data_IF_671804991825
#
_entry.id   IF_671804991825
#
_cell.length_a   1.000
_cell.length_b   1.000
_cell.length_c   1.000
_cell.angle_alpha   90.00
_cell.angle_beta   90.00
_cell.angle_gamma   90.00
#
_symmetry.space_group_name_H-M   'P 1'
#
loop_
_entity.id
_entity.type
_entity.pdbx_description
1 polymer ?
#
# COMPACT_ATOMS: atom_id res chain seq x y z
N UNK A 1 26.73 5.08 20.50
CA UNK A 1 25.92 6.27 20.54
C UNK A 1 25.88 7.05 19.54
N UNK A 2 24.69 6.67 18.22
CA UNK A 2 24.86 7.72 17.55
C UNK A 2 23.13 8.45 17.52
N UNK A 3 23.54 9.03 18.10
CA UNK A 3 22.49 10.56 17.96
C UNK A 3 22.35 11.12 16.87
N UNK A 4 21.54 10.98 15.77
CA UNK A 4 20.59 11.77 14.85
C UNK A 4 20.95 12.34 15.17
N UNK A 5 20.92 13.90 14.62
CA UNK A 5 20.01 15.22 14.75
C UNK A 5 18.69 15.47 14.78
N UNK A 6 17.95 15.57 15.78
CA UNK A 6 16.56 15.83 15.77
C UNK A 6 16.41 17.47 14.89
N UNK A 7 16.19 17.10 13.86
CA UNK A 7 15.97 18.48 13.37
C UNK A 7 14.67 19.59 13.81
N UNK A 8 15.38 20.70 14.13
CA UNK A 8 14.33 21.64 15.12
C UNK A 8 12.57 21.55 14.64
N UNK A 9 11.91 21.10 15.62
CA UNK A 9 10.29 21.36 15.09
C UNK A 9 9.67 19.71 15.24
N UNK A 10 10.48 18.53 14.71
CA UNK A 10 9.46 17.69 14.36
C UNK A 10 9.64 17.36 15.90
N UNK A 11 8.29 16.22 15.84
CA UNK A 11 8.01 15.79 17.58
C UNK A 11 7.92 14.37 17.15
N UNK A 12 8.70 13.70 17.92
CA UNK A 12 9.06 11.88 17.85
C UNK A 12 8.45 11.15 19.44
N UNK A 13 8.16 10.18 18.78
CA UNK A 13 8.06 9.34 19.73
C UNK A 13 9.26 8.43 20.05
N UNK A 14 9.38 8.23 21.48
CA UNK A 14 10.74 7.11 21.61
C UNK A 14 10.14 6.56 23.20
N UNK A 15 10.07 4.74 22.78
CA UNK A 15 10.20 4.04 23.73
C UNK A 15 11.27 3.92 24.99
N UNK A 16 10.88 4.09 25.71
CA UNK A 16 12.07 3.84 26.53
C UNK A 16 11.97 2.47 27.47
N UNK A 17 10.73 1.73 27.58
CA UNK A 17 10.67 0.45 27.83
C UNK A 17 10.15 -0.72 26.99
N UNK A 18 10.19 -1.73 27.09
CA UNK A 18 9.06 -2.61 26.61
C UNK A 18 7.57 -2.63 26.94
N UNK A 19 6.95 -2.96 25.98
CA UNK A 19 5.34 -2.43 26.15
C UNK A 19 4.60 -3.97 26.06
N UNK A 20 3.86 -4.23 26.79
CA UNK A 20 3.22 -5.64 27.00
C UNK A 20 1.58 -4.77 27.28
N UNK A 21 0.98 -5.05 26.06
CA UNK A 21 -0.79 -5.18 25.34
C UNK A 21 -1.45 -5.89 25.75
N UNK A 22 -1.22 -7.24 26.35
CA UNK A 22 -1.78 -8.28 26.66
C UNK A 22 -3.04 -7.95 27.19
N UNK A 23 -3.02 -7.13 28.41
CA UNK A 23 -4.48 -6.68 29.26
C UNK A 23 -5.11 -4.91 28.43
N UNK A 24 -4.29 -4.96 26.60
CA UNK A 24 -5.11 -3.58 26.13
C UNK A 24 -5.40 -3.89 24.52
N UNK A 25 -6.19 -2.93 24.20
CA UNK A 25 -6.65 -2.97 22.62
C UNK A 25 -6.05 -1.67 22.46
N UNK A 26 -5.25 -1.85 21.42
CA UNK A 26 -4.79 -0.51 20.54
C UNK A 26 -5.42 -0.04 19.79
N UNK A 27 -5.41 1.74 19.82
CA UNK A 27 -5.95 2.75 19.03
C UNK A 27 -4.77 2.57 17.72
N UNK A 28 -5.00 2.48 16.72
CA UNK A 28 -4.29 2.90 15.75
C UNK A 28 -3.97 4.53 15.76
N UNK A 29 -2.81 5.02 15.83
CA UNK A 29 -2.31 6.35 15.60
C UNK A 29 -2.74 6.96 13.94
N UNK A 30 -2.61 8.16 13.86
CA UNK A 30 -3.45 8.51 12.92
C UNK A 30 -5.08 7.70 12.17
N UNK A 31 -5.63 8.19 11.74
CA UNK A 31 -6.62 7.98 11.59
C UNK A 31 -7.55 9.32 10.45
N UNK A 32 -8.42 8.37 9.32
CA UNK A 32 -8.98 8.92 8.16
C UNK A 32 -10.49 8.76 8.60
N UNK A 33 -11.11 9.72 8.73
CA UNK A 33 -12.68 9.82 9.11
C UNK A 33 -13.01 10.62 7.65
N UNK A 34 -12.68 10.67 6.54
CA UNK A 34 -12.92 11.13 5.71
C UNK A 34 -13.00 12.73 5.61
N UNK A 35 -13.10 13.48 4.35
CA UNK A 35 -13.39 15.06 4.22
C UNK A 35 -12.48 16.31 5.45
N UNK A 36 -12.71 16.60 5.90
CA UNK A 36 -11.94 17.75 6.62
C UNK A 36 -11.75 16.63 8.19
N UNK A 37 -11.93 15.37 8.61
CA UNK A 37 -11.85 14.84 9.55
C UNK A 37 -10.74 14.27 9.59
N UNK A 38 -9.73 14.46 8.75
CA UNK A 38 -8.93 13.08 8.14
C UNK A 38 -7.30 13.70 9.37
N UNK A 39 -6.50 13.21 9.89
CA UNK A 39 -5.33 13.56 10.82
C UNK A 39 -4.45 12.33 10.69
N UNK A 40 -3.34 12.17 9.80
CA UNK A 40 -2.44 11.19 9.13
C UNK A 40 -1.08 11.30 10.85
N UNK A 41 -1.36 10.58 10.67
CA UNK A 41 0.04 10.73 11.77
C UNK A 41 1.42 11.00 10.61
N UNK A 42 1.77 12.02 11.25
CA UNK A 42 3.26 12.55 10.65
C UNK A 42 4.42 12.60 11.25
N UNK A 43 4.64 11.92 12.12
CA UNK A 43 5.63 12.18 13.23
C UNK A 43 6.91 10.29 13.19
N UNK A 44 7.85 10.72 13.71
CA UNK A 44 8.61 9.68 13.96
C UNK A 44 8.53 9.00 14.99
N UNK A 45 8.57 7.37 14.77
CA UNK A 45 8.79 6.81 15.98
C UNK A 45 9.77 5.97 16.31
N UNK A 46 10.94 6.01 17.47
CA UNK A 46 12.16 5.08 18.04
C UNK A 46 11.67 4.19 18.70
N UNK A 47 11.38 3.24 18.02
CA UNK A 47 11.85 1.76 19.22
C UNK A 47 12.83 1.78 20.18
N UNK A 48 14.50 2.16 19.66
CA UNK A 48 15.13 2.64 21.14
C UNK A 48 15.86 0.67 20.82
N UNK A 49 15.33 -0.21 20.29
CA UNK A 49 15.32 -1.76 20.01
C UNK A 49 14.11 -2.23 21.54
N UNK A 50 13.07 -1.24 21.96
CA UNK A 50 12.22 -2.01 22.94
C UNK A 50 11.57 -2.88 21.36
N UNK A 51 10.18 -3.11 22.31
CA UNK A 51 9.26 -4.37 21.81
C UNK A 51 7.79 -3.66 22.35
N UNK A 52 6.46 -4.04 21.66
CA UNK A 52 5.16 -4.18 21.68
C UNK A 52 5.07 -5.13 21.59
N UNK A 53 4.43 -6.09 22.43
CA UNK A 53 4.06 -7.41 22.64
C UNK A 53 2.41 -7.16 22.78
N UNK A 54 1.78 -8.27 22.04
CA UNK A 54 0.45 -8.63 22.14
C UNK A 54 -0.35 -7.53 21.75
N UNK A 55 -0.20 -6.83 20.95
CA UNK A 55 -0.91 -5.95 20.29
C UNK A 55 -2.36 -6.22 19.83
N UNK A 56 -3.24 -5.60 19.76
CA UNK A 56 -4.26 -6.32 19.26
C UNK A 56 -5.44 -5.00 19.26
N UNK A 57 -6.00 -5.13 17.51
CA UNK A 57 -6.55 -4.48 16.86
C UNK A 57 -7.87 -4.56 16.92
N UNK A 58 -9.29 -4.42 16.75
CA UNK A 58 -10.45 -4.48 16.34
C UNK A 58 -10.81 -3.19 15.65
N UNK A 59 -10.70 -3.13 13.93
CA UNK A 59 -11.42 -1.76 13.48
C UNK A 59 -12.44 -1.83 12.44
N UNK A 60 -13.45 -1.30 12.68
CA UNK A 60 -14.53 -1.38 11.34
C UNK A 60 -14.13 -0.46 10.60
N UNK A 61 -13.22 0.35 10.81
CA UNK A 61 -12.69 1.16 9.87
C UNK A 61 -11.65 0.67 9.24
N UNK A 62 -11.18 1.33 7.84
CA UNK A 62 -10.26 1.47 7.23
C UNK A 62 -8.78 1.84 7.72
N UNK A 63 -7.66 1.38 7.58
CA UNK A 63 -6.06 1.82 8.15
C UNK A 63 -5.94 1.25 9.29
N UNK A 64 -6.28 -0.41 9.41
CA UNK A 64 -5.51 -0.68 10.96
C UNK A 64 -4.14 -0.99 10.67
N UNK A 65 -3.64 -0.81 12.18
CA UNK A 65 -2.25 -0.79 12.19
C UNK A 65 -1.48 -0.45 13.73
N UNK A 66 -0.22 -0.56 14.15
CA UNK A 66 0.17 0.16 15.03
C UNK A 66 -0.01 2.09 14.98
N UNK A 67 0.20 2.21 13.52
CA UNK A 67 -0.20 3.81 12.65
C UNK A 67 -1.20 3.14 11.83
N UNK A 68 -2.14 4.06 11.81
CA UNK A 68 -3.33 3.33 10.88
C UNK A 68 -3.83 4.11 9.47
N UNK A 69 -2.85 5.48 9.31
CA UNK A 69 -2.70 6.14 8.65
C UNK A 69 -1.47 7.21 8.45
N UNK A 70 -0.20 6.83 7.76
CA UNK A 70 0.48 7.16 8.57
C UNK A 70 1.58 8.48 6.95
N UNK A 71 1.04 9.29 7.35
CA UNK A 71 1.95 10.32 5.64
C UNK A 71 3.48 11.20 6.50
N UNK A 72 4.18 10.90 5.63
CA UNK A 72 5.67 11.37 5.76
C UNK A 72 5.94 11.29 7.24
N UNK A 73 5.67 9.25 7.29
CA UNK A 73 6.19 9.02 9.42
C UNK A 73 7.41 7.99 9.17
N UNK A 74 7.79 7.81 10.03
CA UNK A 74 9.28 7.22 10.07
C UNK A 74 8.31 6.03 11.37
N UNK A 75 9.29 4.59 11.22
CA UNK A 75 9.45 3.53 12.40
C UNK A 75 10.87 3.32 12.25
N UNK A 76 11.14 3.20 13.77
CA UNK A 76 12.73 2.82 13.25
C UNK A 76 13.19 2.51 14.30
N UNK A 77 13.71 1.43 14.91
CA UNK A 77 14.24 0.14 15.54
C UNK A 77 13.08 0.10 16.45
N UNK A 78 12.09 -0.84 16.23
CA UNK A 78 10.66 -1.46 16.76
C UNK A 78 10.40 -2.89 16.57
N UNK A 79 9.97 -3.75 17.34
CA UNK A 79 9.72 -4.61 17.27
C UNK A 79 8.25 -4.66 17.85
N UNK A 80 7.88 -5.16 17.17
CA UNK A 80 6.12 -5.69 17.28
C UNK A 80 5.53 -7.37 17.53
N UNK A 81 5.70 -7.97 18.84
CA UNK A 81 5.77 -9.21 18.54
C UNK A 81 3.95 -10.15 18.85
N UNK A 82 3.37 -10.73 18.51
CA UNK A 82 2.40 -11.61 18.53
C UNK A 82 1.19 -10.73 18.41
N UNK A 83 0.89 -9.95 17.32
CA UNK A 83 0.03 -8.93 16.63
C UNK A 83 -1.07 -9.60 17.15
N UNK A 84 -1.90 -8.90 16.85
CA UNK A 84 -3.62 -9.43 16.21
C UNK A 84 -3.73 -8.23 15.34
N UNK A 85 -4.11 -7.90 14.32
CA UNK A 85 -4.84 -6.95 13.68
C UNK A 85 -5.89 -7.27 12.66
N UNK A 86 -6.78 -6.97 12.65
CA UNK A 86 -8.44 -7.13 12.13
C UNK A 86 -8.65 -5.72 11.71
N UNK A 87 -9.11 -5.46 10.68
CA UNK A 87 -9.60 -4.22 10.18
C UNK A 87 -10.19 -4.45 8.57
N UNK A 88 -11.22 -3.75 8.17
CA UNK A 88 -11.67 -3.46 6.84
C UNK A 88 -10.99 -3.58 5.67
N UNK A 89 -10.58 -2.58 5.55
CA UNK A 89 -9.45 -2.25 4.43
C UNK A 89 -7.99 -1.47 4.82
N UNK A 90 -6.60 -1.51 4.09
CA UNK A 90 -5.43 -1.36 4.72
C UNK A 90 -4.80 -1.85 5.99
N UNK A 91 -4.91 -2.84 6.23
CA UNK A 91 -4.63 -3.61 7.18
C UNK A 91 -2.88 -4.11 7.43
N UNK A 92 -2.09 -3.57 8.57
CA UNK A 92 -0.53 -4.40 8.46
C UNK A 92 -0.45 -3.76 9.99
N UNK A 93 0.91 -4.32 10.32
CA UNK A 93 1.40 -4.41 11.65
C UNK A 93 1.68 -3.31 12.42
N UNK A 94 2.11 -2.81 11.73
CA UNK A 94 3.44 -1.66 11.90
C UNK A 94 2.45 -0.16 11.00
N UNK A 95 1.87 -0.10 9.97
CA UNK A 95 0.61 0.80 9.55
C UNK A 95 0.11 0.17 8.58
N UNK A 96 -1.50 0.45 8.44
CA UNK A 96 -2.25 0.33 7.99
C UNK A 96 -2.22 1.12 6.57
N UNK A 97 -2.58 2.58 6.49
CA UNK A 97 -2.12 2.95 5.52
C UNK A 97 -0.89 4.24 5.35
N UNK A 98 0.39 3.66 4.65
CA UNK A 98 1.77 4.30 4.74
C UNK A 98 1.85 4.88 3.01
N UNK A 99 2.07 6.39 3.77
CA UNK A 99 2.57 7.40 2.30
C UNK A 99 3.68 8.30 3.13
N UNK A 100 5.01 8.12 1.85
CA UNK A 100 6.36 8.60 1.78
C UNK A 100 6.69 8.36 3.28
N UNK A 101 6.68 7.01 3.92
CA UNK A 101 6.96 6.48 4.66
C UNK A 101 8.05 5.91 4.91
N UNK A 102 9.05 6.03 6.17
CA UNK A 102 10.54 5.32 6.09
C UNK A 102 10.64 4.52 7.57
N UNK A 103 11.07 3.10 6.91
CA UNK A 103 10.87 2.10 8.07
C UNK A 103 12.37 1.71 7.93
N UNK A 104 12.53 1.49 9.72
CA UNK A 104 14.24 0.87 9.28
C UNK A 104 14.35 0.04 10.55
N UNK A 105 14.51 -1.26 10.13
CA UNK A 105 15.14 -1.98 11.62
C UNK A 105 13.48 -2.69 12.51
N UNK A 106 13.00 -2.81 11.89
CA UNK A 106 11.67 -3.04 12.53
C UNK A 106 11.81 -4.59 12.39
N UNK A 107 10.74 -5.35 13.11
CA UNK A 107 10.58 -6.89 13.04
C UNK A 107 8.95 -6.85 13.73
N UNK A 108 8.22 -7.71 12.93
CA UNK A 108 6.66 -7.69 13.45
C UNK A 108 6.50 -9.40 13.07
N UNK A 109 5.94 -9.95 14.18
CA UNK A 109 5.25 -11.17 13.92
C UNK A 109 3.33 -11.29 14.77
N UNK A 110 2.74 -11.83 14.14
CA UNK A 110 1.26 -12.30 14.76
C UNK A 110 0.31 -12.72 13.39
N UNK A 111 -1.05 -12.24 13.14
CA UNK A 111 -2.02 -11.97 12.42
C UNK A 111 -2.40 -10.77 11.98
N UNK A 112 -2.60 -10.82 10.68
CA UNK A 112 -3.74 -9.45 10.27
C UNK A 112 -4.33 -10.25 9.56
N UNK A 113 -5.84 -9.09 9.21
CA UNK A 113 -6.82 -9.44 8.60
C UNK A 113 -7.47 -8.70 8.12
N UNK A 114 -7.64 -8.59 6.62
CA UNK A 114 -8.34 -7.58 5.94
C UNK A 114 -8.70 -7.53 4.72
N UNK A 115 -9.17 -7.18 3.92
CA UNK A 115 -9.50 -6.77 2.75
C UNK A 115 -8.11 -6.69 1.56
N UNK A 116 -7.72 -5.64 2.17
CA UNK A 116 -5.82 -4.99 1.93
C UNK A 116 -5.04 -5.22 2.71
N UNK A 117 -4.44 -6.48 2.87
CA UNK A 117 -4.04 -6.85 4.10
C UNK A 117 -2.29 -7.16 4.19
N UNK A 118 -1.52 -6.85 4.56
CA UNK A 118 0.02 -6.66 4.32
C UNK A 118 0.73 -7.09 5.74
N UNK A 119 2.10 -7.73 5.77
CA UNK A 119 2.59 -8.53 6.71
C UNK A 119 2.79 -7.31 7.72
N UNK A 120 3.67 -6.30 6.90
CA UNK A 120 4.11 -4.67 7.45
C UNK A 120 2.95 -3.61 7.36
N UNK A 121 2.88 -3.16 5.66
CA UNK A 121 2.11 -2.26 5.86
C UNK A 121 1.01 -2.90 4.86
N UNK A 122 -0.51 -2.09 5.11
CA UNK A 122 -1.38 -2.67 4.72
C UNK A 122 -1.85 -2.17 3.42
N UNK A 123 -1.58 -0.63 2.91
CA UNK A 123 -1.38 -0.03 1.94
C UNK A 123 0.04 0.78 1.60
N UNK A 124 0.69 0.76 0.84
CA UNK A 124 2.12 1.83 0.65
C UNK A 124 2.39 2.18 -0.66
N UNK A 125 2.75 3.85 -0.32
CA UNK A 125 2.86 4.80 -1.76
C UNK A 125 4.42 5.19 -1.32
N UNK A 126 5.48 5.14 -1.83
CA UNK A 126 6.53 5.96 -1.89
C UNK A 126 6.99 5.75 -0.27
N UNK A 127 7.04 4.59 0.13
CA UNK A 127 7.66 3.93 0.99
C UNK A 127 9.24 3.43 0.77
N UNK A 128 10.43 4.01 1.87
CA UNK A 128 11.24 2.93 2.08
C UNK A 128 11.43 2.13 2.94
N UNK A 129 11.65 0.76 3.12
CA UNK A 129 12.09 -0.39 4.07
C UNK A 129 13.44 -1.02 3.97
N UNK A 130 14.12 -0.62 5.09
CA UNK A 130 15.77 -1.16 5.44
C UNK A 130 15.48 -2.15 6.12
N UNK A 131 16.24 -3.23 6.30
CA UNK A 131 16.21 -4.54 7.62
C UNK A 131 14.99 -4.62 8.13
N UNK A 132 14.04 -4.43 7.60
CA UNK A 132 12.60 -5.25 8.13
C UNK A 132 12.17 -6.66 7.95
N UNK A 133 11.73 -7.04 8.55
CA UNK A 133 11.13 -8.11 8.42
C UNK A 133 9.56 -8.59 8.99
N UNK A 134 9.52 -9.63 8.57
CA UNK A 134 7.90 -10.08 9.36
C UNK A 134 8.10 -11.37 9.49
N UNK A 135 7.34 -12.15 10.59
CA UNK A 135 6.51 -13.75 10.21
C UNK A 135 5.45 -13.05 10.86
N UNK A 136 4.40 -12.80 9.89
CA UNK A 136 3.30 -12.61 10.17
C UNK A 136 2.45 -13.85 9.25
N UNK A 137 1.37 -14.08 9.87
CA UNK A 137 0.17 -14.82 9.16
C UNK A 137 -0.98 -13.70 8.63
N UNK A 138 -1.14 -13.68 7.23
CA UNK A 138 -2.11 -12.68 6.58
C UNK A 138 -3.48 -12.99 5.69
N UNK A 139 -4.44 -13.36 6.56
CA UNK A 139 -5.92 -13.60 6.19
C UNK A 139 -5.47 -15.21 5.94
N UNK A 140 -4.93 -15.50 7.38
CA UNK A 140 -4.94 -17.30 7.41
C UNK A 140 -3.85 -18.21 6.59
N UNK A 141 -2.78 -17.39 6.03
CA UNK A 141 -1.81 -17.54 4.96
C UNK A 141 -0.91 -17.32 5.68
N UNK A 142 0.50 -17.62 6.16
CA UNK A 142 1.80 -17.48 6.42
C UNK A 142 2.50 -16.76 5.05
N UNK A 143 2.80 -15.47 5.40
CA UNK A 143 3.49 -15.10 4.14
C UNK A 143 5.42 -14.74 4.66
N UNK A 144 6.46 -15.49 3.60
CA UNK A 144 7.26 -15.06 3.37
C UNK A 144 7.44 -13.77 2.97
N UNK A 145 7.47 -12.76 3.33
CA UNK A 145 7.82 -10.93 3.07
C UNK A 145 8.74 -10.95 1.73
N UNK A 146 10.04 -11.84 1.83
CA UNK A 146 10.78 -12.08 -0.03
C UNK A 146 10.22 -12.39 -0.79
N UNK A 147 9.01 -13.58 -0.65
CA UNK A 147 8.11 -14.30 -1.73
C UNK A 147 6.99 -13.73 -2.01
N UNK A 148 6.83 -12.56 -0.94
CA UNK A 148 5.25 -11.63 -1.47
C UNK A 148 5.07 -11.44 -2.91
N UNK A 149 6.11 -10.26 -3.30
CA UNK A 149 6.52 -9.76 -4.10
C UNK A 149 6.07 -10.53 -5.75
N UNK A 150 6.90 -11.50 -5.30
CA UNK A 150 6.92 -12.43 -6.63
C UNK A 150 5.82 -13.51 -6.92
N UNK A 151 5.37 -14.08 -5.75
CA UNK A 151 4.15 -14.69 -5.72
C UNK A 151 3.05 -14.04 -6.24
N UNK A 152 2.55 -12.92 -5.85
CA UNK A 152 1.38 -11.67 -6.02
C UNK A 152 1.54 -11.85 -7.71
N UNK A 153 2.86 -11.43 -7.76
CA UNK A 153 2.42 -11.07 -9.24
C UNK A 153 1.84 -12.46 -10.53
N UNK A 154 2.40 -13.06 -9.55
CA UNK A 154 2.11 -15.26 -10.54
C UNK A 154 0.91 -16.29 -10.26
N UNK A 155 -0.15 -15.29 -9.38
CA UNK A 155 -1.41 -15.70 -8.51
C UNK A 155 -2.47 -14.97 -8.73
N UNK A 156 -2.20 -13.52 -9.16
CA UNK A 156 -3.71 -12.82 -9.59
C UNK A 156 -4.38 -13.33 -11.07
N UNK A 157 -4.99 -14.42 -11.04
CA UNK A 157 -5.80 -14.68 -12.07
C UNK A 157 -7.31 -13.65 -12.46
N UNK A 158 -6.83 -12.98 -13.50
CA UNK A 158 -8.39 -12.49 -13.96
C UNK A 158 -9.00 -13.33 -14.85
N UNK A 159 -9.89 -14.06 -14.36
CA UNK A 159 -11.06 -15.22 -15.12
C UNK A 159 -11.45 -14.27 -15.92
N UNK A 160 -11.98 -12.99 -16.26
CA UNK A 160 -12.49 -12.45 -16.98
C UNK A 160 -12.17 -10.88 -17.56
N UNK A 161 -11.00 -10.89 -18.63
CA UNK A 161 -9.97 -9.79 -18.26
C UNK A 161 -11.48 -8.82 -19.36
N UNK A 162 -11.39 -7.87 -18.59
CA UNK A 162 -12.11 -6.85 -19.99
C UNK A 162 -11.22 -6.62 -20.99
N UNK A 163 -12.17 -6.14 -22.08
CA UNK A 163 -11.47 -5.63 -23.34
C UNK A 163 -12.00 -4.24 -23.99
N UNK A 164 -10.52 -3.70 -23.78
CA UNK A 164 -10.93 -2.45 -23.76
C UNK A 164 -10.32 -2.44 -25.58
N UNK A 165 -11.05 -1.36 -26.30
CA UNK A 165 -10.78 -0.69 -27.69
C UNK A 165 -9.82 0.56 -27.79
N UNK A 166 -9.37 0.36 -29.14
CA UNK A 166 -8.78 2.15 -29.42
C UNK A 166 -9.50 2.23 -30.74
N UNK A 167 -9.90 3.37 -31.19
CA UNK A 167 -10.25 4.17 -32.27
C UNK A 167 -8.69 4.89 -33.07
N UNK A 168 -9.31 5.41 -34.35
CA UNK A 168 -8.47 6.25 -35.30
C UNK A 168 -7.79 6.86 -34.78
N UNK A 169 -8.27 8.01 -33.65
CA UNK A 169 -7.73 8.99 -32.82
C UNK A 169 -7.25 8.58 -31.44
N UNK A 170 -6.78 7.16 -31.68
CA UNK A 170 -6.09 6.94 -30.45
C UNK A 170 -7.00 7.30 -29.27
N UNK A 171 -8.22 7.20 -28.68
CA UNK A 171 -9.27 7.23 -28.11
C UNK A 171 -9.05 5.54 -27.60
N UNK A 172 -8.54 5.24 -26.76
CA UNK A 172 -8.96 3.94 -26.12
C UNK A 172 -10.17 4.17 -24.68
N UNK A 173 -11.19 2.89 -25.27
CA UNK A 173 -12.73 2.96 -24.52
C UNK A 173 -12.49 1.40 -24.21
N UNK A 174 -13.34 1.68 -22.69
CA UNK A 174 -13.75 0.70 -21.55
C UNK A 174 -14.83 0.49 -21.53
N UNK A 175 -15.52 -1.12 -21.30
CA UNK A 175 -16.52 -1.16 -20.96
C UNK A 175 -17.37 -0.52 -19.52
N UNK A 176 -18.46 -0.92 -18.91
CA UNK A 176 -18.50 -0.20 -17.59
C UNK A 176 -17.92 -1.75 -16.72
N UNK A 177 -16.83 -1.52 -15.97
CA UNK A 177 -16.64 -2.58 -14.75
C UNK A 177 -17.10 -2.63 -13.56
N UNK A 178 -17.63 -3.47 -13.06
CA UNK A 178 -18.37 -3.99 -12.01
C UNK A 178 -17.19 -4.73 -10.93
N UNK A 179 -17.20 -4.68 -10.09
CA UNK A 179 -15.91 -5.75 -8.75
C UNK A 179 -14.97 -5.44 -8.88
N UNK A 180 -14.68 -4.23 -9.24
CA UNK A 180 -13.06 -3.83 -8.96
C UNK A 180 -13.08 -2.41 -8.22
N UNK A 181 -12.08 -2.25 -7.11
CA UNK A 181 -12.11 -1.00 -6.86
C UNK A 181 -10.56 0.13 -7.47
N UNK A 182 -10.47 0.80 -7.01
CA UNK A 182 -9.32 1.72 -7.97
C UNK A 182 -9.07 1.16 -9.48
N UNK A 183 -9.51 1.64 -10.06
CA UNK A 183 -9.55 1.38 -11.76
C UNK A 183 -8.43 2.44 -12.44
N UNK A 184 -7.14 2.17 -12.76
CA UNK A 184 -6.41 2.95 -13.38
C UNK A 184 -5.96 2.60 -14.98
N UNK A 185 -5.95 3.85 -15.66
CA UNK A 185 -5.18 3.74 -16.89
C UNK A 185 -4.04 3.16 -16.73
N UNK A 186 -3.66 2.48 -17.04
CA UNK A 186 -1.65 2.35 -17.30
C UNK A 186 -1.23 3.08 -18.64
N UNK A 187 -0.16 3.58 -18.72
CA UNK A 187 0.19 4.08 -20.12
C UNK A 187 2.00 4.25 -19.83
N UNK A 188 2.18 3.58 -21.15
CA UNK A 188 3.72 3.29 -21.72
C UNK A 188 4.23 4.13 -23.07
N UNK A 189 5.19 4.74 -22.95
CA UNK A 189 5.60 5.03 -24.06
C UNK A 189 7.04 4.58 -24.08
N UNK A 190 7.68 3.56 -25.00
CA UNK A 190 8.67 3.08 -25.03
C UNK A 190 9.23 2.22 -23.93
N UNK A 191 8.33 1.58 -23.68
CA UNK A 191 8.44 0.58 -22.26
C UNK A 191 8.89 1.19 -21.17
N UNK A 192 8.25 2.76 -21.28
CA UNK A 192 8.65 3.18 -19.95
C UNK A 192 7.09 3.70 -19.12
N UNK A 193 7.20 3.69 -17.96
CA UNK A 193 6.25 4.15 -17.32
C UNK A 193 5.77 5.69 -17.38
N UNK A 194 4.32 6.42 -18.06
CA UNK A 194 4.62 7.79 -18.32
C UNK A 194 3.33 7.85 -17.34
N UNK A 195 2.45 6.85 -17.19
CA UNK A 195 1.04 7.44 -16.16
C UNK A 195 0.10 6.71 -15.87
N UNK A 196 -0.18 6.84 -14.34
CA UNK A 196 -1.22 5.87 -13.99
C UNK A 196 -2.33 6.85 -13.64
N UNK A 197 -3.10 7.00 -14.40
CA UNK A 197 -4.55 7.67 -13.84
C UNK A 197 -5.72 7.04 -13.54
N UNK A 198 -6.31 7.53 -12.87
CA UNK A 198 -7.71 7.29 -12.36
C UNK A 198 -8.45 6.95 -13.09
N UNK A 199 -9.39 5.59 -13.13
CA UNK A 199 -10.14 5.33 -14.73
C UNK A 199 -11.58 5.26 -13.90
N UNK A 200 -11.77 5.41 -12.74
CA UNK A 200 -13.10 4.76 -12.30
C UNK A 200 -13.96 5.53 -12.68
N UNK A 201 -14.29 6.91 -13.11
CA UNK A 201 -15.44 8.03 -13.91
C UNK A 201 -15.24 8.23 -15.32
N UNK A 202 -13.99 7.48 -16.01
CA UNK A 202 -13.70 8.01 -17.31
C UNK A 202 -13.80 6.11 -17.86
N UNK A 203 -15.28 6.51 -18.78
CA UNK A 203 -14.79 4.92 -19.89
C UNK A 203 -14.17 5.34 -21.29
N UNK A 204 -13.46 6.70 -21.27
CA UNK A 204 -12.47 6.66 -22.67
C UNK A 204 -11.10 7.34 -21.87
N UNK A 205 -10.38 7.05 -22.71
CA UNK A 205 -9.07 7.84 -22.30
C UNK A 205 -8.40 7.87 -24.23
N UNK A 206 -8.27 9.00 -23.67
CA UNK A 206 -7.25 9.50 -25.09
C UNK A 206 -5.74 10.40 -24.87
N UNK A 207 -4.37 9.64 -24.78
CA UNK A 207 -2.96 9.95 -24.36
C UNK A 207 -2.99 11.69 -25.57
N UNK A 208 -2.73 12.14 -24.89
CA UNK A 208 -1.97 13.65 -25.44
C UNK A 208 -0.57 13.25 -26.09
N UNK A 209 -0.07 12.63 -25.90
CA UNK A 209 1.48 12.20 -26.07
C UNK A 209 1.36 11.48 -27.41
N UNK A 210 0.81 11.10 -28.47
CA UNK A 210 0.62 10.69 -29.86
C UNK A 210 2.06 11.59 -31.12
N UNK A 211 3.10 11.47 -30.28
CA UNK A 211 4.48 12.06 -31.45
C UNK A 211 4.74 10.21 -32.23
N UNK A 212 4.87 11.02 -33.09
CA UNK A 212 5.21 10.08 -34.57
C UNK A 212 6.66 9.84 -33.91
N UNK A 213 6.87 8.31 -34.61
CA UNK A 213 7.85 7.06 -34.28
C UNK A 213 7.61 6.50 -32.56
N UNK A 214 6.90 7.04 -31.76
CA UNK A 214 7.06 6.25 -30.20
C UNK A 214 5.79 5.70 -30.75
N UNK A 215 6.19 4.39 -29.57
CA UNK A 215 5.27 3.41 -29.21
C UNK A 215 5.14 3.47 -28.15
N UNK A 216 3.06 3.26 -27.90
CA UNK A 216 2.59 3.25 -26.51
C UNK A 216 1.94 1.76 -26.26
N UNK A 217 1.74 1.48 -24.87
CA UNK A 217 1.42 0.36 -24.56
C UNK A 217 -0.32 0.69 -23.48
N UNK A 218 -1.11 0.29 -23.81
CA UNK A 218 -2.49 1.00 -22.55
C UNK A 218 -2.77 0.33 -21.63
N UNK A 219 -3.14 -0.27 -21.01
CA UNK A 219 -4.09 -1.72 -20.47
C UNK A 219 -5.29 -0.67 -18.90
N UNK A 220 -6.19 -1.06 -18.88
CA UNK A 220 -6.86 -1.07 -17.93
C UNK A 220 -6.24 -1.92 -16.54
N UNK A 221 -6.39 -1.42 -15.30
CA UNK A 221 -5.79 -1.95 -14.13
C UNK A 221 -6.68 -1.82 -13.12
N UNK A 222 -6.63 -2.41 -11.97
CA UNK A 222 -7.21 -2.50 -10.83
C UNK A 222 -6.38 -2.79 -9.56
N UNK A 223 -6.81 -2.27 -8.96
CA UNK A 223 -6.10 -2.38 -7.04
C UNK A 223 -6.80 -3.88 -6.55
N UNK A 224 -6.04 -4.74 -6.89
CA UNK A 224 -6.30 -6.18 -6.29
C UNK A 224 -5.51 -6.44 -5.12
N UNK A 225 -5.48 -7.02 -4.04
CA UNK A 225 -4.34 -7.36 -3.17
C UNK A 225 -3.35 -6.72 -2.62
N UNK A 226 -3.17 -5.69 -2.82
CA UNK A 226 -2.81 -4.17 -2.46
C UNK A 226 -1.03 -4.15 -3.61
N UNK A 227 -1.94 -4.52 -4.51
CA UNK A 227 -1.44 -3.86 -6.17
C UNK A 227 -1.87 -3.41 -7.21
N UNK A 228 -1.48 -2.85 -7.78
CA UNK A 228 -2.10 -3.01 -9.24
C UNK A 228 -2.00 -3.84 -10.68
N UNK A 229 -2.95 -4.40 -10.84
CA UNK A 229 -2.95 -5.89 -11.40
C UNK A 229 -3.86 -5.40 -13.02
N UNK A 230 -2.95 -5.43 -14.31
CA UNK A 230 -3.75 -5.69 -15.18
C UNK A 230 -4.98 -6.32 -15.24
N UNK A 231 -6.22 -5.61 -15.74
CA UNK A 231 -7.56 -6.48 -15.92
C UNK A 231 -7.82 -6.43 -17.27
N UNK A 232 -7.23 -6.01 -18.33
CA UNK A 232 -8.24 -6.23 -19.53
C UNK A 232 -6.39 -6.29 -20.54
N UNK A 233 -6.84 -6.52 -21.72
CA UNK A 233 -6.15 -6.92 -23.00
C UNK A 233 -5.04 -5.12 -22.66
N UNK A 234 -4.10 -5.50 -23.33
CA UNK A 234 -2.67 -4.46 -23.68
C UNK A 234 -3.13 -4.45 -25.70
N UNK A 235 -3.05 -2.47 -25.31
CA UNK A 235 -3.50 -2.07 -26.52
C UNK A 235 -2.10 -1.93 -26.82
N UNK A 236 -1.24 -2.25 -27.95
CA UNK A 236 -0.22 -1.78 -28.56
C UNK A 236 0.42 -1.13 -29.74
N UNK A 237 0.14 0.19 -29.86
CA UNK A 237 0.40 0.95 -31.36
C UNK A 237 2.02 1.80 -31.18
N UNK A 238 2.12 2.19 -32.77
CA UNK A 238 3.01 2.92 -33.08
C UNK A 238 2.63 3.90 -33.25
N UNK A 239 2.57 5.59 -33.40
CA UNK A 239 2.17 6.51 -34.09
C UNK A 239 2.86 6.74 -35.22
N UNK A 240 2.35 6.87 -36.27
CA UNK A 240 3.04 7.10 -37.66
C UNK A 240 3.25 8.15 -38.02
#
# INVERSE_FOLDING_TARGET
MNTQPVEQGQISLVLTADIDLSDYKWAPMGWSGGGNSDHPFSFCVYGENHKITYMTIYSDYSNAGFIGWGTVCGVFDLDIENAIVTGDDNVGVLTGQAIMGNYRNCHVSGTVNGSSAGSLLGYEANCDKENCTADVEVNGKKFDFLSWNEQQKSEIKIDDPVTITIDENYTVTRPEVTGYLNLGWMVYEDGKEMLHRNAENELSYCYFGNEPGHSYEIYLSAYVKGQYVPISNIIKYTVK
#
